data_IF_755511724687
#
_entry.id   IF_755511724687
#
_cell.length_a   1.000
_cell.length_b   1.000
_cell.length_c   1.000
_cell.angle_alpha   90.00
_cell.angle_beta   90.00
_cell.angle_gamma   90.00
#
_symmetry.space_group_name_H-M   'P 1'
#
loop_
_entity.id
_entity.type
_entity.pdbx_description
1 polymer ?
#
# COMPACT_ATOMS: atom_id res chain seq x y z
N UNK A 1 -44.64 -28.62 -7.84
CA UNK A 1 -44.14 -27.75 -6.93
C UNK A 1 -42.61 -28.35 -6.25
N UNK A 2 -41.55 -27.34 -6.98
CA UNK A 2 -40.24 -27.99 -6.92
C UNK A 2 -39.54 -26.32 -6.20
N UNK A 3 -38.95 -26.73 -4.88
CA UNK A 3 -38.35 -25.78 -4.18
C UNK A 3 -36.88 -25.97 -4.53
N UNK A 4 -36.90 -24.96 -5.64
CA UNK A 4 -34.88 -24.04 -5.91
C UNK A 4 -34.58 -23.25 -5.50
N UNK A 5 -33.62 -23.78 -4.42
CA UNK A 5 -32.70 -22.97 -3.38
C UNK A 5 -31.83 -22.75 -4.41
N UNK A 6 -31.71 -20.86 -4.39
CA UNK A 6 -30.44 -19.84 -5.14
C UNK A 6 -29.69 -20.02 -4.40
N UNK A 7 -28.86 -21.46 -3.97
CA UNK A 7 -27.68 -20.47 -3.27
C UNK A 7 -26.78 -19.67 -4.18
N UNK A 8 -27.07 -18.45 -4.61
CA UNK A 8 -26.30 -17.57 -5.40
C UNK A 8 -24.90 -17.28 -4.58
N UNK A 9 -23.94 -18.40 -5.64
CA UNK A 9 -22.62 -17.51 -5.72
C UNK A 9 -21.34 -16.78 -4.89
N UNK A 10 -21.09 -16.59 -3.77
CA UNK A 10 -19.93 -16.21 -3.18
C UNK A 10 -19.23 -16.05 -4.24
N UNK A 11 -18.97 -15.43 -5.83
CA UNK A 11 -18.03 -14.58 -6.07
C UNK A 11 -16.63 -14.17 -5.03
N UNK A 12 -15.71 -15.65 -5.15
CA UNK A 12 -14.21 -15.31 -4.96
C UNK A 12 -13.67 -14.65 -5.74
N UNK A 13 -14.45 -12.91 -5.28
CA UNK A 13 -13.13 -12.26 -5.50
C UNK A 13 -11.66 -11.45 -4.66
N UNK A 14 -11.37 -12.75 -4.16
CA UNK A 14 -10.11 -12.95 -3.68
C UNK A 14 -9.05 -13.37 -4.09
N UNK A 15 -9.17 -14.05 -5.05
CA UNK A 15 -8.05 -15.04 -6.09
C UNK A 15 -7.80 -15.21 -7.52
N UNK A 16 -7.55 -13.58 -7.92
CA UNK A 16 -6.85 -13.71 -9.04
C UNK A 16 -6.42 -12.42 -9.81
N UNK A 17 -5.84 -11.87 -8.76
CA UNK A 17 -4.99 -10.58 -9.08
C UNK A 17 -3.45 -11.12 -8.94
N UNK A 18 -3.21 -11.98 -9.71
CA UNK A 18 -1.77 -12.79 -10.05
C UNK A 18 -1.46 -13.09 -11.14
N UNK A 19 -1.63 -11.94 -12.27
CA UNK A 19 -0.94 -11.69 -13.19
C UNK A 19 -0.69 -10.25 -14.02
N UNK A 20 0.25 -9.72 -13.25
CA UNK A 20 1.03 -8.60 -14.43
C UNK A 20 1.65 -7.80 -13.13
N UNK A 21 2.98 -8.28 -12.89
CA UNK A 21 3.97 -7.17 -12.28
C UNK A 21 4.85 -7.54 -11.27
N UNK A 22 5.75 -9.05 -11.50
CA UNK A 22 6.51 -9.16 -10.60
C UNK A 22 6.07 -9.90 -9.09
N UNK A 23 6.35 -10.70 -8.45
CA UNK A 23 6.23 -11.38 -7.27
C UNK A 23 7.51 -11.09 -6.00
N UNK A 24 7.16 -9.29 -5.68
CA UNK A 24 7.32 -9.48 -4.87
C UNK A 24 6.25 -8.79 -3.73
N UNK A 25 6.55 -10.47 -2.91
CA UNK A 25 4.95 -9.68 -1.62
C UNK A 25 4.66 -8.69 -1.53
N UNK A 26 3.38 -8.56 -1.34
CA UNK A 26 2.86 -7.41 -0.53
C UNK A 26 2.64 -7.52 1.39
N UNK A 27 3.50 -6.46 2.04
CA UNK A 27 2.94 -6.61 2.79
C UNK A 27 1.53 -6.06 3.53
N UNK A 28 1.20 -5.16 3.01
CA UNK A 28 -0.29 -4.65 2.85
C UNK A 28 -0.49 -3.78 1.97
N UNK A 29 -1.90 -4.10 1.04
CA UNK A 29 -2.84 -3.39 -0.36
C UNK A 29 -3.29 -2.70 0.47
N UNK A 30 -3.66 -1.70 -0.45
CA UNK A 30 -4.82 -0.65 -0.37
C UNK A 30 -5.41 -0.48 -1.87
N UNK A 31 -6.17 -0.41 -1.90
CA UNK A 31 -6.88 0.27 -3.06
C UNK A 31 -7.29 1.88 -3.03
N UNK A 32 -6.72 2.48 -4.41
CA UNK A 32 -7.34 4.10 -3.99
C UNK A 32 -7.85 4.38 -5.52
N UNK A 33 -9.02 4.96 -5.59
CA UNK A 33 -9.89 5.94 -7.25
C UNK A 33 -8.74 6.57 -7.30
N UNK A 34 -8.61 6.79 -8.58
CA UNK A 34 -7.48 8.09 -8.67
C UNK A 34 -6.89 7.22 -9.85
N UNK A 35 -5.91 8.45 -10.42
CA UNK A 35 -5.03 8.15 -11.59
C UNK A 35 -3.33 7.65 -10.77
N UNK A 36 -2.56 7.18 -11.22
CA UNK A 36 -0.76 6.96 -10.51
C UNK A 36 -0.82 8.47 -10.20
N UNK A 37 -0.70 9.42 -10.99
CA UNK A 37 -0.25 10.64 -10.66
C UNK A 37 -0.39 11.67 -9.84
N UNK A 38 -1.92 11.45 -9.78
CA UNK A 38 -2.91 12.35 -8.24
C UNK A 38 -2.43 11.65 -7.15
N UNK A 39 -2.64 10.36 -7.14
CA UNK A 39 -2.19 9.57 -5.85
C UNK A 39 -0.65 9.36 -5.48
N UNK A 40 0.25 9.92 -6.58
CA UNK A 40 1.65 10.24 -6.25
C UNK A 40 1.73 11.43 -5.50
N UNK A 41 1.47 12.75 -6.83
CA UNK A 41 1.23 13.64 -6.02
C UNK A 41 0.37 14.10 -4.59
N UNK A 42 -0.54 13.31 -4.48
CA UNK A 42 -0.88 13.89 -2.75
C UNK A 42 0.19 13.05 -1.75
N UNK A 43 0.17 11.79 -1.75
CA UNK A 43 1.52 11.00 -1.65
C UNK A 43 2.54 12.53 -0.83
N UNK A 44 3.63 12.71 -1.85
CA UNK A 44 4.07 13.57 -1.81
C UNK A 44 4.29 15.37 -1.16
N UNK A 45 2.41 15.74 -1.40
CA UNK A 45 1.82 16.46 -0.43
C UNK A 45 2.20 16.41 1.18
N UNK A 46 1.30 14.95 1.34
CA UNK A 46 1.51 14.61 2.67
C UNK A 46 2.68 14.92 3.23
N UNK A 47 3.78 14.16 2.74
CA UNK A 47 5.51 14.24 3.00
C UNK A 47 5.84 15.22 3.10
N UNK A 48 5.13 16.86 2.04
CA UNK A 48 5.93 17.97 2.31
C UNK A 48 5.23 18.87 3.43
N UNK A 49 4.07 17.99 4.43
CA UNK A 49 3.42 18.67 5.33
C UNK A 49 4.55 18.10 6.71
N UNK A 50 5.09 19.00 7.38
CA UNK A 50 6.24 18.80 7.76
C UNK A 50 5.46 18.21 9.17
N UNK A 51 4.32 18.39 9.75
CA UNK A 51 3.25 17.56 10.28
C UNK A 51 3.77 16.10 10.41
N UNK A 52 3.52 15.29 9.22
CA UNK A 52 3.69 14.12 8.76
C UNK A 52 4.28 13.44 9.83
N UNK A 53 5.41 13.52 10.12
CA UNK A 53 6.65 13.02 10.11
C UNK A 53 7.07 11.78 9.77
N UNK A 54 7.16 11.98 8.29
CA UNK A 54 7.95 11.19 7.02
C UNK A 54 8.47 12.18 6.29
N UNK A 55 9.25 11.27 5.19
CA UNK A 55 9.60 11.85 3.86
C UNK A 55 9.70 11.19 3.44
N UNK A 56 9.48 11.53 2.17
CA UNK A 56 9.09 10.46 0.77
C UNK A 56 10.50 10.83 -0.31
N UNK A 57 10.90 9.83 -0.56
CA UNK A 57 12.48 9.76 -1.65
C UNK A 57 11.82 8.55 -2.81
N UNK A 58 11.96 9.55 -3.86
CA UNK A 58 11.34 8.91 -5.22
C UNK A 58 12.77 7.84 -5.06
N UNK A 59 12.03 5.86 -4.78
CA UNK A 59 13.28 5.14 -5.24
C UNK A 59 13.80 4.98 -6.17
N UNK A 60 15.13 5.34 -6.37
CA UNK A 60 15.44 5.32 -7.26
C UNK A 60 15.94 3.73 -7.89
N UNK A 61 16.24 3.32 -6.81
CA UNK A 61 16.68 1.50 -6.98
C UNK A 61 16.13 0.81 -7.54
N UNK A 62 15.01 1.43 -7.32
CA UNK A 62 13.86 0.35 -8.54
C UNK A 62 13.95 0.60 -9.66
N UNK A 63 14.71 1.80 -10.27
CA UNK A 63 14.45 2.04 -11.76
C UNK A 63 13.12 2.86 -12.59
N UNK A 64 12.17 2.85 -11.51
CA UNK A 64 11.02 2.98 -12.08
C UNK A 64 9.84 3.85 -11.12
N UNK A 65 9.21 5.34 -11.61
CA UNK A 65 8.40 5.65 -11.21
C UNK A 65 7.05 4.61 -11.22
N UNK A 66 7.03 3.73 -10.26
CA UNK A 66 6.26 4.50 -8.94
C UNK A 66 6.39 4.25 -7.84
N UNK A 67 7.63 3.72 -7.37
CA UNK A 67 7.77 3.26 -6.43
C UNK A 67 8.42 4.48 -4.93
N UNK A 68 8.02 5.06 -3.78
CA UNK A 68 8.29 5.90 -2.86
C UNK A 68 8.50 5.29 -1.94
N UNK A 69 9.61 5.88 -1.53
CA UNK A 69 10.30 5.32 -0.22
C UNK A 69 10.50 5.91 1.46
N UNK A 70 9.30 5.74 1.75
CA UNK A 70 8.92 6.71 3.09
C UNK A 70 10.12 6.26 5.03
N UNK A 71 10.44 6.99 4.68
CA UNK A 71 11.19 6.96 6.21
C UNK A 71 10.46 7.88 6.86
N UNK A 72 9.87 7.52 8.09
CA UNK A 72 9.13 7.60 9.46
C UNK A 72 10.04 7.72 10.42
N UNK A 73 9.75 9.44 10.77
CA UNK A 73 10.79 10.32 11.65
C UNK A 73 10.45 9.90 13.01
N UNK A 74 9.35 9.63 13.41
CA UNK A 74 8.62 9.86 14.10
C UNK A 74 8.94 8.83 15.44
N UNK A 75 9.71 9.50 16.82
CA UNK A 75 9.76 7.75 17.86
C UNK A 75 8.84 7.15 18.47
N UNK A 76 8.85 5.91 18.69
CA UNK A 76 8.08 4.78 18.93
C UNK A 76 8.15 3.42 17.96
N UNK A 77 8.10 3.55 16.90
CA UNK A 77 7.94 2.73 16.14
C UNK A 77 9.37 1.58 16.29
N UNK A 78 9.34 0.83 16.09
CA UNK A 78 10.52 -0.35 15.59
C UNK A 78 11.21 -0.10 14.66
N UNK A 79 10.49 0.09 13.33
CA UNK A 79 10.57 0.36 12.29
C UNK A 79 11.30 1.76 11.72
N UNK A 80 12.42 1.62 10.69
CA UNK A 80 12.92 2.97 10.34
C UNK A 80 11.85 3.72 9.09
N UNK A 81 11.38 2.59 8.42
CA UNK A 81 10.46 3.11 6.88
C UNK A 81 9.44 1.84 6.10
N UNK A 82 9.10 2.32 5.23
CA UNK A 82 7.96 1.47 4.38
C UNK A 82 8.56 2.04 3.01
N UNK A 83 8.70 1.27 2.10
CA UNK A 83 8.63 1.52 0.77
C UNK A 83 7.26 0.93 0.45
N UNK A 84 6.66 1.82 -0.77
CA UNK A 84 5.57 1.98 -1.32
C UNK A 84 5.23 1.75 -2.53
N UNK A 85 4.68 1.02 -3.62
CA UNK A 85 4.50 1.23 -5.35
C UNK A 85 2.82 1.46 -5.03
N UNK A 86 2.69 2.10 -5.93
CA UNK A 86 1.83 3.01 -6.52
C UNK A 86 1.38 1.76 -7.89
N UNK A 87 0.60 1.30 -8.14
CA UNK A 87 0.49 0.46 -9.67
C UNK A 87 0.13 1.56 -10.35
N UNK A 88 0.39 1.43 -11.74
CA UNK A 88 -0.69 1.74 -12.92
C UNK A 88 -2.50 1.26 -12.73
N UNK A 89 -2.64 2.52 -13.32
CA UNK A 89 -4.10 2.49 -13.11
C UNK A 89 -4.70 1.15 -13.93
N UNK A 90 -5.92 0.51 -12.97
CA UNK A 90 -6.23 -0.82 -12.60
C UNK A 90 -7.51 -0.62 -13.12
N UNK A 91 -8.83 -1.11 -13.26
CA UNK A 91 -10.30 -1.61 -12.98
C UNK A 91 -10.49 -2.21 -12.14
N UNK A 92 -11.80 -1.86 -11.35
CA UNK A 92 -12.17 -2.63 -10.07
C UNK A 92 -13.55 -2.05 -9.77
N UNK A 93 -14.66 -3.11 -9.51
CA UNK A 93 -16.02 -2.43 -9.28
C UNK A 93 -16.39 -2.19 -9.98
N UNK A 94 -15.99 -1.46 -11.73
CA UNK A 94 -16.33 -0.51 -12.45
C UNK A 94 -15.98 1.04 -12.28
N UNK A 95 -14.98 1.03 -11.04
CA UNK A 95 -14.24 2.21 -11.05
C UNK A 95 -12.77 2.10 -11.41
N UNK A 96 -12.20 3.12 -11.67
CA UNK A 96 -10.42 2.89 -12.09
C UNK A 96 -9.82 3.96 -11.33
N UNK A 97 -8.92 3.42 -10.55
CA UNK A 97 -8.36 3.08 -9.31
C UNK A 97 -6.92 2.50 -9.51
N UNK A 98 -6.01 2.36 -8.75
CA UNK A 98 -4.25 1.91 -8.46
C UNK A 98 -4.36 1.48 -7.17
N UNK A 99 -3.42 0.15 -7.11
CA UNK A 99 -2.93 -0.77 -5.90
C UNK A 99 -2.22 0.41 -5.39
N UNK A 100 -2.02 0.56 -3.65
CA UNK A 100 -1.01 1.11 -3.19
C UNK A 100 -0.32 0.02 -2.38
N UNK A 101 0.54 -0.40 -2.50
CA UNK A 101 1.61 -1.40 -1.61
C UNK A 101 2.42 -1.16 -1.31
N UNK A 102 2.34 -1.92 0.10
CA UNK A 102 3.73 -1.76 1.08
C UNK A 102 4.55 -2.72 0.41
N UNK A 103 5.57 -2.56 -0.03
CA UNK A 103 6.80 -4.02 -0.80
C UNK A 103 7.75 -3.81 -0.03
N UNK A 104 8.45 -3.29 0.96
CA UNK A 104 9.30 -3.27 1.87
C UNK A 104 8.75 -2.53 3.04
N UNK A 105 9.61 -3.53 4.59
CA UNK A 105 9.68 -2.50 5.96
C UNK A 105 11.19 -2.44 5.96
N UNK A 106 11.74 -1.11 6.41
CA UNK A 106 13.09 -0.95 6.83
C UNK A 106 13.03 -0.99 8.35
N UNK A 107 13.67 -1.90 8.86
CA UNK A 107 13.89 -1.82 10.33
C UNK A 107 14.94 -0.65 11.06
N UNK A 108 15.23 -0.20 12.25
CA UNK A 108 15.80 0.83 12.62
C UNK A 108 17.26 0.24 12.74
N UNK A 109 17.35 -0.53 12.75
CA UNK A 109 19.12 -0.98 12.69
C UNK A 109 19.46 -1.27 11.23
N UNK A 110 18.86 -0.79 9.90
CA UNK A 110 18.90 -0.94 8.72
C UNK A 110 18.82 -1.95 7.87
N UNK A 111 18.30 -3.12 8.47
CA UNK A 111 17.82 -4.38 7.60
C UNK A 111 16.75 -3.99 7.05
N UNK A 112 16.37 -4.40 5.62
CA UNK A 112 14.96 -4.17 4.89
C UNK A 112 14.69 -5.95 5.21
N UNK A 113 13.72 -5.87 5.20
CA UNK A 113 12.85 -6.62 5.11
C UNK A 113 11.51 -6.88 3.89
N UNK A 114 11.98 -7.63 3.06
CA UNK A 114 10.90 -8.15 2.11
C UNK A 114 10.03 -9.16 2.04
N UNK A 115 8.79 -9.05 1.67
CA UNK A 115 7.72 -9.82 2.08
C UNK A 115 8.35 -11.17 2.14
N UNK A 116 7.91 -12.02 2.25
CA UNK A 116 8.21 -13.31 2.92
C UNK A 116 9.53 -13.51 3.58
N UNK A 117 10.29 -12.28 4.22
CA UNK A 117 11.50 -12.53 5.02
C UNK A 117 11.05 -11.51 6.29
N UNK A 118 10.07 -11.04 5.81
CA UNK A 118 9.35 -10.37 7.23
C UNK A 118 9.21 -11.02 8.53
N UNK A 119 9.28 -10.74 9.82
CA UNK A 119 8.57 -11.35 10.84
C UNK A 119 7.45 -10.66 11.01
N UNK A 120 6.38 -11.77 11.91
CA UNK A 120 5.08 -11.04 11.68
C UNK A 120 4.96 -9.78 12.39
N UNK A 121 5.40 -9.25 13.58
CA UNK A 121 5.35 -8.25 14.07
C UNK A 121 6.09 -7.06 13.05
N UNK A 122 7.03 -7.00 11.83
CA UNK A 122 7.40 -6.26 11.46
C UNK A 122 6.31 -5.42 10.47
N UNK A 123 6.15 -6.91 9.76
CA UNK A 123 4.49 -6.58 9.13
C UNK A 123 3.31 -5.98 9.82
N UNK A 124 2.83 -6.49 10.74
CA UNK A 124 1.90 -5.62 11.39
C UNK A 124 2.19 -3.95 11.55
N UNK A 125 3.85 -3.65 12.16
CA UNK A 125 4.46 -2.27 12.17
C UNK A 125 4.48 -1.39 10.97
N UNK A 126 4.65 -2.11 10.31
CA UNK A 126 4.45 -1.77 8.75
C UNK A 126 3.34 -0.85 8.69
N UNK A 127 2.41 -2.42 8.54
CA UNK A 127 0.69 -1.77 8.16
C UNK A 127 0.55 -1.20 9.12
N UNK A 128 0.94 -0.66 10.64
CA UNK A 128 0.30 0.48 11.20
C UNK A 128 1.07 1.50 11.06
N UNK A 129 2.00 1.86 10.56
CA UNK A 129 2.93 2.93 10.17
C UNK A 129 2.73 3.55 8.86
N UNK A 130 2.41 3.04 7.75
CA UNK A 130 1.58 3.14 6.56
C UNK A 130 0.38 3.62 6.77
N UNK A 131 -0.93 3.47 7.61
CA UNK A 131 -2.14 3.62 7.66
C UNK A 131 -2.30 4.63 8.36
N UNK A 132 -0.93 4.91 9.66
CA UNK A 132 -1.33 5.82 10.19
C UNK A 132 -0.59 7.48 9.82
N UNK A 133 0.37 7.47 8.95
CA UNK A 133 1.56 8.62 8.22
C UNK A 133 1.06 8.83 6.99
N UNK A 134 0.21 7.64 6.13
CA UNK A 134 0.48 8.01 4.87
C UNK A 134 -1.34 7.65 4.17
N UNK A 135 -1.86 6.75 4.82
CA UNK A 135 -3.34 6.00 4.14
C UNK A 135 -4.22 7.06 5.25
N UNK A 136 -4.42 7.50 5.86
CA UNK A 136 -4.78 7.92 6.90
C UNK A 136 -4.93 9.65 6.45
N UNK A 137 -4.10 10.33 6.28
CA UNK A 137 -4.05 11.04 5.77
C UNK A 137 -4.56 11.42 3.96
N UNK A 138 -4.18 10.53 3.24
CA UNK A 138 -4.95 10.04 1.95
C UNK A 138 -6.13 10.10 1.84
N UNK A 139 -6.55 9.26 2.97
CA UNK A 139 -8.34 9.46 2.54
C UNK A 139 -8.85 10.72 2.86
N UNK A 140 -8.53 11.36 3.23
CA UNK A 140 -8.62 13.31 3.48
C UNK A 140 -9.16 13.72 1.67
N UNK A 141 -8.11 13.02 0.62
CA UNK A 141 -8.26 13.28 -0.62
C UNK A 141 -9.00 12.39 -1.26
N UNK A 142 -8.68 10.70 -1.31
CA UNK A 142 -9.50 9.53 -1.92
C UNK A 142 -10.35 8.67 -0.74
N UNK A 143 -10.97 7.93 -1.57
CA UNK A 143 -11.72 6.71 -0.82
C UNK A 143 -10.41 5.90 -0.77
N UNK A 144 -9.99 5.24 0.60
CA UNK A 144 -8.72 4.16 0.89
C UNK A 144 -9.50 2.85 1.52
N UNK A 145 -9.74 1.87 0.51
CA UNK A 145 -10.22 0.56 0.92
C UNK A 145 -8.86 -0.09 1.19
N UNK A 146 -8.53 -1.30 2.36
CA UNK A 146 -7.85 -2.14 2.65
C UNK A 146 -7.96 -3.40 1.84
N UNK A 147 -6.87 -3.57 1.37
CA UNK A 147 -7.01 -5.19 0.64
C UNK A 147 -6.32 -5.83 1.41
N UNK A 148 -6.61 -6.99 2.14
CA UNK A 148 -6.09 -7.95 2.82
C UNK A 148 -6.05 -9.06 2.06
#
# INVERSE_FOLDING_TARGET
>A
MSTRWCYGIVVLIGLLVSACGGTHGHVGQYWVPGTTDEIYDTLHDIAADSASGVSLVDNEDYGLKPYLRVTILTPGYSIKGVTLRVSTPLERDGARGCLVSIVDVRRKDGVNCHSGDCAAKEVEEGKKAAEAFLMGPLRRSFRVDLID
#
